data_IF_694832012681
#
_entry.id   IF_694832012681
#
_cell.length_a   1.000
_cell.length_b   1.000
_cell.length_c   1.000
_cell.angle_alpha   90.00
_cell.angle_beta   90.00
_cell.angle_gamma   90.00
#
_symmetry.space_group_name_H-M   'P 1'
#
loop_
_entity.id
_entity.type
_entity.pdbx_description
1 polymer ?
#
# COMPACT_ATOMS: atom_id res chain seq x y z
N UNK A 1 -9.21 -47.17 20.28
CA UNK A 1 -10.76 -46.31 20.01
C UNK A 1 -10.83 -45.02 20.18
N UNK A 2 -11.16 -44.61 22.06
CA UNK A 2 -11.48 -43.78 22.45
C UNK A 2 -10.32 -42.35 22.62
N UNK A 3 -9.15 -42.59 22.13
CA UNK A 3 -7.92 -41.84 22.09
C UNK A 3 -7.89 -41.39 20.60
N UNK A 4 -8.39 -41.77 19.28
CA UNK A 4 -8.46 -41.77 18.09
C UNK A 4 -9.75 -40.68 18.10
N UNK A 5 -10.81 -40.71 18.86
CA UNK A 5 -11.81 -40.14 18.45
C UNK A 5 -11.36 -38.75 19.03
N UNK A 6 -10.82 -38.38 20.49
CA UNK A 6 -10.65 -37.74 20.94
C UNK A 6 -9.89 -36.42 20.21
N UNK A 7 -8.54 -37.28 19.65
CA UNK A 7 -8.22 -36.38 18.72
C UNK A 7 -8.31 -35.99 17.48
N UNK A 8 -9.06 -36.84 17.15
CA UNK A 8 -10.29 -36.55 15.52
C UNK A 8 -10.92 -35.33 16.19
N UNK A 9 -11.89 -35.19 17.05
CA UNK A 9 -12.66 -33.76 17.54
C UNK A 9 -12.22 -33.04 18.23
N UNK A 10 -10.93 -32.48 18.84
CA UNK A 10 -9.80 -31.75 19.12
C UNK A 10 -9.35 -31.09 17.49
N UNK A 11 -9.03 -31.90 16.65
CA UNK A 11 -8.73 -31.70 15.26
C UNK A 11 -9.79 -30.77 14.44
N UNK A 12 -11.16 -31.48 14.37
CA UNK A 12 -12.17 -30.69 13.81
C UNK A 12 -12.56 -29.33 14.41
N UNK A 13 -12.42 -29.44 16.00
CA UNK A 13 -12.64 -28.34 17.22
C UNK A 13 -11.64 -26.67 16.45
N UNK A 14 -10.52 -27.34 16.36
CA UNK A 14 -9.17 -25.93 15.86
C UNK A 14 -9.96 -25.64 14.60
N UNK A 15 -10.07 -26.42 13.84
CA UNK A 15 -10.31 -26.34 12.45
C UNK A 15 -11.84 -25.19 12.28
N UNK A 16 -12.59 -25.76 12.88
CA UNK A 16 -14.04 -24.82 13.31
C UNK A 16 -13.58 -23.64 13.55
N UNK A 17 -12.50 -23.43 14.98
CA UNK A 17 -11.85 -22.10 15.05
C UNK A 17 -11.58 -21.36 14.09
N UNK A 18 -10.59 -22.07 13.73
CA UNK A 18 -9.69 -21.39 12.35
C UNK A 18 -10.58 -21.03 10.73
N UNK A 19 -11.61 -21.86 10.69
CA UNK A 19 -12.58 -21.43 9.63
C UNK A 19 -13.54 -19.99 10.19
N UNK A 20 -13.98 -20.02 11.96
CA UNK A 20 -14.06 -18.42 12.02
C UNK A 20 -13.68 -17.40 12.41
N UNK A 21 -12.44 -17.32 12.21
CA UNK A 21 -11.83 -16.55 12.44
C UNK A 21 -11.24 -15.95 11.06
N UNK A 22 -11.20 -16.90 10.15
CA UNK A 22 -10.78 -16.61 8.96
C UNK A 22 -12.30 -16.09 7.85
N UNK A 23 -13.40 -16.35 8.63
CA UNK A 23 -14.75 -15.51 7.79
C UNK A 23 -15.29 -14.29 8.65
N UNK A 24 -14.64 -13.94 10.15
CA UNK A 24 -15.23 -13.39 10.44
C UNK A 24 -15.09 -11.79 10.77
N UNK A 25 -14.42 -11.94 9.29
CA UNK A 25 -14.71 -10.08 8.00
C UNK A 25 -15.06 -9.92 7.52
N UNK A 26 -15.72 -11.17 6.53
CA UNK A 26 -16.67 -10.99 5.08
C UNK A 26 -17.53 -10.08 5.44
N UNK A 27 -18.58 -9.76 6.46
CA UNK A 27 -19.36 -8.71 6.41
C UNK A 27 -19.25 -7.60 6.87
N UNK A 28 -18.29 -6.89 7.18
CA UNK A 28 -17.48 -5.50 7.49
C UNK A 28 -18.60 -4.48 7.37
N UNK A 29 -18.96 -3.48 7.49
CA UNK A 29 -19.79 -2.72 7.17
C UNK A 29 -19.42 -1.65 5.75
N UNK A 30 -18.09 -1.44 6.20
CA UNK A 30 -17.15 -0.65 5.08
C UNK A 30 -16.91 -1.37 4.17
N UNK A 31 -17.13 -2.56 4.05
CA UNK A 31 -16.56 -3.82 3.20
C UNK A 31 -17.76 -3.08 1.55
N UNK A 32 -18.90 -2.76 1.50
CA UNK A 32 -20.17 -2.50 0.30
C UNK A 32 -18.83 -1.03 -0.15
N UNK A 33 -18.19 -0.25 0.69
CA UNK A 33 -17.03 0.87 -0.34
C UNK A 33 -16.21 0.65 -1.17
N UNK A 34 -15.27 -1.04 -0.97
CA UNK A 34 -14.47 -1.14 -0.98
C UNK A 34 -14.18 -2.36 -2.26
N UNK A 35 -15.56 -3.11 -2.04
CA UNK A 35 -15.72 -4.20 -3.31
C UNK A 35 -16.22 -3.42 -4.46
N UNK A 36 -16.10 -4.52 -5.69
CA UNK A 36 -16.47 -4.31 -6.90
C UNK A 36 -15.21 -3.23 -7.38
N UNK A 37 -14.68 -2.75 -6.83
CA UNK A 37 -13.25 -1.56 -7.97
C UNK A 37 -12.29 -1.71 -8.07
N UNK A 38 -11.30 -1.32 -8.48
CA UNK A 38 -10.15 -1.73 -9.19
C UNK A 38 -9.13 -0.62 -8.51
N UNK A 39 -7.90 -1.22 -7.41
CA UNK A 39 -7.06 -0.45 -7.48
C UNK A 39 -5.80 -0.67 -7.88
N UNK A 40 -4.98 0.20 -8.13
CA UNK A 40 -3.94 0.27 -8.52
C UNK A 40 -2.71 0.18 -7.86
N UNK A 41 -2.16 -1.03 -7.34
CA UNK A 41 -1.05 -1.33 -6.30
C UNK A 41 0.24 -0.66 -7.11
N UNK A 42 0.79 0.63 -5.73
CA UNK A 42 1.56 1.43 -6.10
C UNK A 42 1.32 2.29 -7.24
N UNK A 43 -0.26 2.29 -7.22
CA UNK A 43 -0.44 3.71 -8.53
C UNK A 43 -0.59 2.61 -9.77
N UNK A 44 -0.98 3.22 -10.84
CA UNK A 44 -1.00 2.63 -12.36
C UNK A 44 0.49 2.86 -13.05
N UNK A 45 1.40 2.47 -12.18
CA UNK A 45 2.88 2.65 -12.71
C UNK A 45 2.94 1.79 -14.06
N UNK A 46 4.25 1.97 -14.58
CA UNK A 46 4.41 1.67 -15.66
C UNK A 46 6.23 2.05 -16.10
N UNK A 47 6.82 1.10 -16.63
CA UNK A 47 8.41 1.14 -16.30
C UNK A 47 8.68 1.89 -18.01
N UNK A 48 7.91 1.41 -18.63
CA UNK A 48 7.84 1.09 -20.50
C UNK A 48 7.52 2.86 -20.42
N UNK A 49 6.55 3.44 -19.65
CA UNK A 49 6.19 4.56 -19.75
C UNK A 49 6.61 5.47 -19.11
N UNK A 50 7.86 5.30 -17.93
CA UNK A 50 8.86 5.96 -17.40
C UNK A 50 7.59 6.53 -16.04
N UNK A 51 6.70 5.87 -15.83
CA UNK A 51 5.65 5.93 -14.55
C UNK A 51 6.36 5.20 -13.17
N UNK A 52 7.06 5.81 -12.48
CA UNK A 52 7.57 4.82 -11.47
C UNK A 52 6.25 4.75 -10.21
N UNK A 53 6.83 3.58 -9.46
CA UNK A 53 5.92 3.20 -8.73
C UNK A 53 5.59 3.78 -7.49
N UNK A 54 4.63 3.98 -6.88
CA UNK A 54 4.36 5.29 -5.55
C UNK A 54 4.42 6.56 -6.11
N UNK A 55 4.42 6.94 -7.38
CA UNK A 55 5.11 8.69 -7.72
C UNK A 55 3.49 9.52 -7.82
N UNK A 56 3.56 10.28 -7.76
CA UNK A 56 2.56 11.43 -8.19
C UNK A 56 1.64 11.09 -9.69
N UNK A 57 2.87 11.06 -10.21
CA UNK A 57 2.33 9.78 -11.72
C UNK A 57 1.62 8.92 -11.93
N UNK A 58 2.10 7.97 -11.34
CA UNK A 58 1.15 6.94 -11.08
C UNK A 58 -0.30 7.34 -10.58
N UNK A 59 -0.20 7.82 -9.70
CA UNK A 59 -1.66 8.15 -8.74
C UNK A 59 -2.34 8.95 -10.02
N UNK A 60 -1.88 10.02 -10.27
CA UNK A 60 -2.94 10.22 -11.33
C UNK A 60 -3.18 9.56 -12.68
N UNK A 61 -2.11 8.80 -12.97
CA UNK A 61 -2.74 7.82 -14.00
C UNK A 61 -3.95 7.30 -13.76
N UNK A 62 -3.75 6.26 -12.27
CA UNK A 62 -5.01 5.40 -12.32
C UNK A 62 -6.19 6.41 -11.48
N UNK A 63 -6.18 7.75 -11.03
CA UNK A 63 -7.21 8.54 -11.22
C UNK A 63 -8.05 8.95 -12.62
N UNK A 64 -7.47 8.95 -13.71
CA UNK A 64 -7.49 9.21 -15.04
C UNK A 64 -7.96 8.16 -15.63
N UNK A 65 -7.85 6.89 -14.71
CA UNK A 65 -8.48 5.60 -15.32
C UNK A 65 -9.92 5.02 -14.36
N UNK A 66 -10.21 6.12 -13.07
CA UNK A 66 -11.28 5.87 -12.67
C UNK A 66 -10.88 4.79 -11.54
N UNK A 67 -9.71 4.62 -11.25
CA UNK A 67 -9.07 3.40 -10.36
C UNK A 67 -8.73 3.80 -8.92
N UNK A 68 -8.67 3.08 -7.70
CA UNK A 68 -8.50 3.50 -6.70
C UNK A 68 -6.97 3.11 -6.31
N UNK A 69 -6.27 3.27 -5.52
CA UNK A 69 -4.84 3.10 -5.00
C UNK A 69 -4.75 1.78 -3.97
N UNK A 70 -3.60 1.20 -4.09
CA UNK A 70 -2.96 0.76 -3.24
C UNK A 70 -1.42 1.66 -3.06
N UNK A 71 -1.12 1.55 -1.93
CA UNK A 71 0.26 2.49 -1.23
C UNK A 71 1.23 2.62 -0.10
N UNK A 72 2.20 2.46 -0.04
CA UNK A 72 3.42 2.11 1.12
C UNK A 72 3.31 3.25 1.61
N UNK A 73 3.82 3.09 3.29
CA UNK A 73 4.08 4.42 4.09
C UNK A 73 4.63 4.14 4.67
N UNK A 74 5.57 4.66 4.79
CA UNK A 74 7.03 5.07 5.91
C UNK A 74 6.75 6.61 6.65
N UNK A 75 6.63 6.01 8.48
CA UNK A 75 7.24 7.57 8.97
C UNK A 75 8.87 7.92 8.97
N UNK A 76 8.92 9.05 8.52
CA UNK A 76 10.63 9.88 8.24
C UNK A 76 10.96 10.25 9.79
N UNK A 77 12.33 10.01 10.12
CA UNK A 77 12.77 11.06 11.17
C UNK A 77 11.91 12.43 12.09
N UNK A 78 11.47 13.07 11.05
CA UNK A 78 11.15 14.37 11.15
C UNK A 78 9.65 14.06 11.47
N UNK A 79 8.84 13.09 11.15
CA UNK A 79 7.61 13.15 11.41
C UNK A 79 6.80 13.03 10.06
N UNK A 80 7.14 13.43 8.92
CA UNK A 80 6.76 13.36 7.66
C UNK A 80 6.77 11.72 7.07
N UNK A 81 5.06 11.65 6.75
CA UNK A 81 4.68 10.42 6.25
C UNK A 81 4.93 10.25 4.80
N UNK A 82 6.09 9.77 4.44
CA UNK A 82 6.65 9.74 2.68
C UNK A 82 5.57 8.26 1.84
N UNK A 83 5.49 8.03 0.60
CA UNK A 83 4.87 7.22 0.07
C UNK A 83 5.98 6.67 -0.90
N UNK A 84 6.37 5.53 -0.21
CA UNK A 84 7.56 4.67 -0.76
C UNK A 84 7.75 2.98 -0.24
N UNK A 85 7.89 1.92 -1.18
CA UNK A 85 7.66 1.01 -0.51
C UNK A 85 8.72 0.69 0.41
N UNK A 86 9.79 0.30 -0.60
CA UNK A 86 11.53 0.04 0.53
C UNK A 86 11.75 0.89 1.60
N UNK A 87 12.67 0.36 2.82
CA UNK A 87 13.05 1.10 3.27
C UNK A 87 14.61 1.43 3.61
N UNK A 88 15.30 0.67 2.16
CA UNK A 88 16.42 1.21 1.36
C UNK A 88 16.01 1.55 0.18
N UNK A 89 17.01 3.27 -0.03
CA UNK A 89 16.04 4.15 -1.44
C UNK A 89 16.93 3.70 -2.58
N UNK A 90 17.87 2.82 -2.69
CA UNK A 90 18.87 2.34 -3.74
C UNK A 90 18.38 1.39 -4.85
N UNK A 91 16.91 0.67 -4.68
CA UNK A 91 16.52 0.17 -5.64
C UNK A 91 16.11 1.29 -6.58
N UNK A 92 15.13 2.44 -6.15
CA UNK A 92 13.98 3.03 -6.94
C UNK A 92 14.70 4.44 -7.01
N UNK A 93 16.15 4.96 -6.39
CA UNK A 93 16.47 6.05 -6.54
C UNK A 93 17.67 6.17 -7.12
N UNK A 94 18.56 4.96 -6.78
CA UNK A 94 19.86 4.95 -6.86
C UNK A 94 20.43 5.53 -5.94
N UNK A 95 20.18 5.96 -4.76
CA UNK A 95 20.48 6.53 -3.43
C UNK A 95 20.92 5.78 -2.58
N UNK A 96 22.31 5.71 -2.01
CA UNK A 96 22.48 4.53 -0.82
C UNK A 96 21.78 5.05 0.37
N UNK A 97 21.26 4.61 1.48
CA UNK A 97 20.10 5.41 2.41
C UNK A 97 19.10 4.30 3.05
N UNK A 98 18.84 4.49 4.09
CA UNK A 98 17.33 4.68 4.71
C UNK A 98 16.35 5.25 4.54
N UNK A 99 15.09 5.11 3.82
CA UNK A 99 14.38 6.40 4.09
C UNK A 99 13.61 6.69 5.63
N UNK A 100 13.78 5.77 6.00
CA UNK A 100 13.20 7.00 7.78
C UNK A 100 14.09 7.46 8.56
N UNK A 101 15.44 7.61 7.87
CA UNK A 101 16.50 8.05 8.22
C UNK A 101 16.59 9.90 7.60
N UNK A 102 15.58 9.41 6.64
CA UNK A 102 15.58 11.17 5.77
C UNK A 102 14.45 12.05 6.12
N UNK A 103 14.34 13.27 6.15
CA UNK A 103 13.69 14.25 5.96
C UNK A 103 12.51 14.27 4.66
N UNK A 104 11.44 15.43 5.17
CA UNK A 104 10.81 15.93 4.04
C UNK A 104 11.52 16.70 2.91
N UNK A 105 12.00 17.81 3.22
CA UNK A 105 13.45 18.37 2.18
C UNK A 105 14.19 17.65 1.62
N UNK A 106 14.83 16.15 2.19
CA UNK A 106 15.51 14.99 1.29
C UNK A 106 15.19 14.46 0.31
N UNK A 107 13.55 14.29 0.53
CA UNK A 107 12.66 13.77 -0.66
C UNK A 107 12.62 14.34 -2.05
N UNK A 108 12.53 15.73 -1.90
CA UNK A 108 12.68 16.30 -3.13
C UNK A 108 13.73 16.13 -4.08
N UNK A 109 15.00 15.91 -3.39
CA UNK A 109 16.34 15.59 -3.91
C UNK A 109 16.15 13.49 -4.57
N UNK A 110 15.41 12.96 -4.09
CA UNK A 110 15.61 11.64 -4.45
C UNK A 110 14.33 11.48 -5.63
N UNK A 111 14.48 10.99 -6.97
CA UNK A 111 14.33 11.51 -7.82
C UNK A 111 13.87 9.55 -8.43
N UNK A 112 12.86 9.48 -8.92
CA UNK A 112 12.15 7.70 -8.97
C UNK A 112 12.80 7.40 -10.33
N UNK A 113 13.22 6.48 -10.48
CA UNK A 113 13.53 5.43 -11.32
C UNK A 113 14.26 6.35 -12.40
N UNK A 114 15.35 7.29 -12.22
CA UNK A 114 15.64 8.04 -12.85
C UNK A 114 15.17 8.88 -13.83
N UNK A 115 13.78 9.35 -13.16
CA UNK A 115 12.51 9.70 -14.03
C UNK A 115 12.43 11.05 -13.04
N UNK A 116 11.80 12.39 -13.62
CA UNK A 116 11.49 13.56 -13.15
C UNK A 116 10.80 13.57 -11.49
N UNK A 117 9.99 12.51 -10.93
CA UNK A 117 9.53 12.40 -9.90
C UNK A 117 10.49 12.12 -8.93
N UNK A 118 9.96 12.75 -7.37
CA UNK A 118 10.42 12.59 -6.72
C UNK A 118 9.29 11.50 -5.60
N UNK A 119 9.65 10.92 -3.94
CA UNK A 119 9.48 10.39 -3.53
C UNK A 119 8.60 11.04 -2.78
N UNK A 120 6.89 11.30 -2.88
CA UNK A 120 6.11 12.14 -2.43
C UNK A 120 5.62 12.11 -0.63
N UNK A 121 5.26 13.03 -0.20
CA UNK A 121 4.42 12.51 0.69
C UNK A 121 3.15 12.12 0.74
N UNK A 122 2.25 11.88 1.75
CA UNK A 122 1.46 11.17 1.61
C UNK A 122 0.11 12.43 1.37
N UNK A 123 0.04 13.70 2.06
CA UNK A 123 -0.71 14.49 2.05
C UNK A 123 -0.70 15.40 0.49
N UNK A 124 0.50 15.12 -0.52
CA UNK A 124 0.24 15.35 -1.91
C UNK A 124 -0.49 14.16 -2.39
N UNK A 125 -0.46 13.11 -2.23
CA UNK A 125 -1.34 12.01 -2.68
C UNK A 125 -2.46 12.28 -2.06
N UNK A 126 -3.18 12.48 -0.87
CA UNK A 126 -4.25 12.74 -0.60
C UNK A 126 -5.27 13.71 -1.65
N UNK A 127 -4.61 14.50 -1.35
CA UNK A 127 -5.08 15.73 -2.33
C UNK A 127 -5.18 15.43 -3.35
N UNK A 128 -4.46 15.04 -4.07
CA UNK A 128 -5.01 14.69 -5.58
C UNK A 128 -6.14 13.32 -5.13
N UNK A 129 -6.57 12.67 -4.38
CA UNK A 129 -7.66 11.98 -4.72
C UNK A 129 -8.64 12.55 -3.90
N UNK A 130 -8.53 13.81 -3.47
CA UNK A 130 -9.68 14.55 -2.61
C UNK A 130 -10.91 15.12 -3.72
N UNK A 131 -11.65 14.70 -3.21
CA UNK A 131 -13.17 14.91 -4.15
C UNK A 131 -13.33 13.77 -5.60
N UNK A 132 -12.57 12.90 -5.76
CA UNK A 132 -12.57 11.81 -6.63
C UNK A 132 -13.82 10.88 -6.64
N UNK A 133 -13.95 10.77 -5.14
CA UNK A 133 -14.82 9.29 -4.71
C UNK A 133 -14.21 8.17 -4.78
N UNK A 134 -12.68 8.67 -5.28
CA UNK A 134 -11.98 6.87 -5.52
C UNK A 134 -10.97 6.50 -4.31
N UNK A 135 -11.34 5.40 -3.88
CA UNK A 135 -10.77 4.59 -2.56
C UNK A 135 -8.91 4.95 -3.05
N UNK A 136 -8.94 4.98 -1.54
CA UNK A 136 -7.15 4.75 -1.56
C UNK A 136 -6.89 3.35 0.19
N UNK A 137 -5.86 2.61 0.27
CA UNK A 137 -5.45 1.70 0.42
C UNK A 137 -4.00 2.21 1.21
N UNK A 138 -4.37 2.12 2.46
CA UNK A 138 -2.54 2.44 2.77
C UNK A 138 -2.01 1.48 3.74
N UNK A 139 -0.95 0.93 3.10
CA UNK A 139 0.34 0.36 3.88
C UNK A 139 0.49 0.67 5.04
N UNK A 140 1.13 0.76 5.95
CA UNK A 140 1.85 1.25 7.50
C UNK A 140 3.26 0.40 7.26
N UNK A 141 4.49 0.38 6.91
CA UNK A 141 5.19 0.06 6.85
C UNK A 141 6.28 0.22 8.22
#
# INVERSE_FOLDING_TARGET
>A
MQTLQLVILFALFLLTVWLFFLNSRANHPSWAALEHRRYAHRGLHCSADSVPENSLAAFRRAIRHGYGAELDVHLLRDGTLAVFHDSDLKRMTGVTGVLEDCTAQDLAALHLASTPETIPQLCEVLSLYEGTGLPLVVELK
#
